data_IF_103878020674
#
_entry.id   IF_103878020674
#
_cell.length_a   1.000
_cell.length_b   1.000
_cell.length_c   1.000
_cell.angle_alpha   90.00
_cell.angle_beta   90.00
_cell.angle_gamma   90.00
#
_symmetry.space_group_name_H-M   'P 1'
#
loop_
_entity.id
_entity.type
_entity.pdbx_description
1 polymer ?
#
# COMPACT_ATOMS: atom_id res chain seq x y z
N UNK A 1 42.02 10.76 44.73
CA UNK A 1 41.56 11.80 44.00
C UNK A 1 41.08 10.82 42.80
N UNK A 2 40.43 9.72 42.33
CA UNK A 2 38.92 10.10 42.14
C UNK A 2 38.41 11.06 40.57
N UNK A 3 38.66 9.74 39.53
CA UNK A 3 37.27 10.00 38.41
C UNK A 3 37.66 9.13 37.61
N UNK A 4 37.80 8.19 37.13
CA UNK A 4 36.93 7.21 36.06
C UNK A 4 35.89 7.99 34.83
N UNK A 5 36.33 8.07 33.72
CA UNK A 5 35.74 7.54 32.99
C UNK A 5 35.67 7.07 31.38
N UNK A 6 34.97 5.91 31.33
CA UNK A 6 35.02 4.75 30.66
C UNK A 6 33.99 5.33 29.76
N UNK A 7 33.99 4.98 28.17
CA UNK A 7 32.68 5.29 27.35
C UNK A 7 32.11 4.32 27.54
N UNK A 8 30.29 4.33 27.80
CA UNK A 8 29.31 3.55 27.55
C UNK A 8 29.22 3.58 26.15
N UNK A 9 29.45 2.59 25.84
CA UNK A 9 28.84 2.12 24.75
C UNK A 9 27.13 1.63 24.53
N UNK A 10 26.09 2.68 23.92
CA UNK A 10 24.54 1.73 23.74
C UNK A 10 24.64 0.92 23.38
N UNK A 11 24.09 -0.33 23.60
CA UNK A 11 23.46 -1.38 22.77
C UNK A 11 22.29 -1.12 21.76
N UNK A 12 23.04 -0.79 19.80
CA UNK A 12 22.15 -0.18 18.80
C UNK A 12 20.92 -1.12 18.90
N UNK A 13 19.77 -0.83 19.11
CA UNK A 13 18.97 -1.44 19.31
C UNK A 13 18.93 -2.64 17.62
N UNK A 14 18.93 -3.71 17.70
CA UNK A 14 18.17 -4.62 16.94
C UNK A 14 17.43 -3.74 15.74
N UNK A 15 17.54 -3.11 14.59
CA UNK A 15 16.90 -3.11 13.69
C UNK A 15 17.20 -4.38 12.82
N UNK A 16 16.72 -4.97 13.49
CA UNK A 16 15.72 -6.25 12.19
C UNK A 16 14.88 -4.95 11.64
N UNK A 17 15.87 -4.77 10.51
CA UNK A 17 15.22 -4.01 8.91
C UNK A 17 14.26 -5.57 9.05
N UNK A 18 13.58 -5.51 9.13
CA UNK A 18 12.05 -6.93 8.83
C UNK A 18 12.28 -6.85 7.44
N UNK A 19 13.24 -7.22 6.79
CA UNK A 19 12.96 -7.85 5.31
C UNK A 19 11.47 -8.71 5.71
N UNK A 20 10.37 -7.76 5.68
CA UNK A 20 9.07 -8.48 5.27
C UNK A 20 9.97 -8.79 3.62
N UNK A 21 10.25 -9.59 3.13
CA UNK A 21 10.17 -10.60 1.82
C UNK A 21 8.52 -9.39 1.57
N UNK A 22 8.50 -8.79 0.43
CA UNK A 22 7.66 -8.43 -0.63
C UNK A 22 6.58 -9.62 -0.92
N UNK A 23 6.55 -10.73 -0.32
CA UNK A 23 5.00 -11.60 -0.24
C UNK A 23 3.66 -9.97 -0.43
N UNK A 24 3.52 -10.08 -1.56
CA UNK A 24 2.62 -8.98 -2.55
C UNK A 24 1.61 -9.07 -1.14
N UNK A 25 1.43 -7.37 -0.63
CA UNK A 25 0.21 -7.21 0.10
C UNK A 25 -0.71 -7.33 -0.24
N UNK A 26 -1.79 -8.88 0.36
CA UNK A 26 -2.83 -8.68 0.36
C UNK A 26 -3.58 -7.68 -1.25
N UNK A 27 -3.99 -7.98 -2.21
CA UNK A 27 -4.72 -7.06 -3.18
C UNK A 27 -5.95 -6.25 -2.59
N UNK A 28 -6.12 -5.36 -2.67
CA UNK A 28 -6.41 -4.28 -2.19
C UNK A 28 -8.14 -4.43 -1.86
N UNK A 29 -9.26 -4.49 -1.44
CA UNK A 29 -10.46 -4.91 -1.49
C UNK A 29 -11.66 -4.39 -2.69
N UNK A 30 -12.01 -4.92 -3.50
CA UNK A 30 -12.51 -4.54 -4.84
C UNK A 30 -13.53 -3.45 -4.50
N UNK A 31 -14.55 -3.45 -2.93
CA UNK A 31 -14.91 -1.76 -2.76
C UNK A 31 -14.44 -0.82 -2.06
N UNK A 32 -12.68 -1.15 -2.20
CA UNK A 32 -12.28 0.56 -1.57
C UNK A 32 -11.52 0.57 -3.69
N UNK A 33 -11.31 0.16 -3.97
CA UNK A 33 -10.44 0.29 -5.47
C UNK A 33 -12.33 1.34 -5.80
N UNK A 34 -13.53 0.93 -6.47
CA UNK A 34 -14.50 0.83 -6.43
C UNK A 34 -14.84 2.60 -6.09
N UNK A 35 -14.29 3.07 -4.76
CA UNK A 35 -14.63 4.22 -4.06
C UNK A 35 -13.39 5.25 -4.60
N UNK A 36 -12.52 4.64 -4.69
CA UNK A 36 -11.31 5.55 -5.56
C UNK A 36 -11.84 6.47 -7.28
N UNK A 37 -12.57 4.93 -7.54
CA UNK A 37 -13.05 5.20 -9.24
C UNK A 37 -14.19 5.89 -9.37
N UNK A 38 -14.85 6.05 -8.21
CA UNK A 38 -16.29 7.15 -7.98
C UNK A 38 -15.63 8.67 -7.81
N UNK A 39 -14.65 8.22 -6.80
CA UNK A 39 -14.12 9.70 -6.52
C UNK A 39 -13.46 10.42 -7.52
N UNK A 40 -12.93 9.64 -8.33
CA UNK A 40 -11.74 10.14 -9.52
C UNK A 40 -13.02 10.52 -10.72
N UNK A 41 -14.32 9.99 -10.78
CA UNK A 41 -15.67 10.38 -11.43
C UNK A 41 -16.19 12.06 -11.33
N UNK A 42 -16.54 12.36 -9.39
CA UNK A 42 -16.77 13.32 -9.08
C UNK A 42 -16.11 14.64 -9.19
N UNK A 43 -14.59 14.26 -9.28
CA UNK A 43 -13.46 15.35 -8.95
C UNK A 43 -13.50 15.87 -10.37
N UNK A 44 -14.15 15.43 -11.55
CA UNK A 44 -13.46 15.98 -12.92
C UNK A 44 -14.86 15.39 -13.53
N UNK A 45 -15.89 16.12 -13.87
CA UNK A 45 -16.76 15.42 -14.52
C UNK A 45 -16.85 15.53 -16.08
N UNK A 46 -15.75 15.31 -16.92
CA UNK A 46 -14.87 14.98 -17.82
C UNK A 46 -13.67 14.23 -17.43
N UNK A 47 -13.47 13.01 -17.26
CA UNK A 47 -12.59 12.23 -16.96
C UNK A 47 -11.51 12.69 -18.68
N UNK A 48 -10.70 13.95 -18.47
CA UNK A 48 -9.72 14.23 -19.30
C UNK A 48 -8.68 13.30 -19.26
N UNK A 49 -8.63 12.84 -20.68
CA UNK A 49 -7.47 12.40 -21.29
C UNK A 49 -5.97 11.95 -20.78
N UNK A 50 -5.70 13.01 -19.72
CA UNK A 50 -4.88 12.84 -18.56
C UNK A 50 -5.03 11.90 -17.17
N UNK A 51 -6.39 11.67 -17.06
CA UNK A 51 -6.88 11.07 -16.22
C UNK A 51 -6.88 8.87 -16.37
N UNK A 52 -7.36 8.86 -17.68
CA UNK A 52 -7.57 7.77 -18.01
C UNK A 52 -6.42 6.49 -17.81
N UNK A 53 -5.40 7.09 -17.78
CA UNK A 53 -4.33 6.17 -17.31
C UNK A 53 -4.51 6.07 -16.37
N UNK A 54 -4.76 6.72 -14.87
CA UNK A 54 -4.96 6.18 -13.52
C UNK A 54 -6.57 5.55 -13.41
N UNK A 55 -7.31 5.99 -14.49
CA UNK A 55 -8.31 4.84 -14.24
C UNK A 55 -8.67 3.42 -15.01
N UNK A 56 -7.75 3.33 -15.61
CA UNK A 56 -7.52 2.05 -16.65
C UNK A 56 -6.43 1.27 -15.59
N UNK A 57 -5.71 1.83 -14.48
CA UNK A 57 -4.83 1.54 -13.99
C UNK A 57 -5.75 0.56 -12.51
N UNK A 58 -6.55 1.91 -11.77
CA UNK A 58 -7.36 1.36 -11.14
C UNK A 58 -8.87 0.58 -11.29
N UNK A 59 -8.74 0.03 -12.19
CA UNK A 59 -10.01 -0.95 -13.50
C UNK A 59 -9.62 -2.50 -12.82
N UNK A 60 -8.22 -2.46 -13.59
CA UNK A 60 -7.52 -3.49 -13.85
C UNK A 60 -6.98 -3.70 -11.97
N UNK A 61 -6.99 -3.25 -10.85
CA UNK A 61 -6.65 -2.96 -9.70
C UNK A 61 -7.84 -4.18 -9.30
N UNK A 62 -9.18 -3.26 -9.08
CA UNK A 62 -10.74 -3.49 -9.19
C UNK A 62 -10.86 -5.16 -9.96
N UNK A 63 -10.68 -5.29 -11.14
CA UNK A 63 -10.59 -6.55 -11.78
C UNK A 63 -9.82 -7.58 -11.26
N UNK A 64 -9.52 -7.17 -10.57
CA UNK A 64 -8.01 -8.48 -9.73
C UNK A 64 -8.75 -8.62 -8.05
N UNK A 65 -9.18 -7.58 -7.70
CA UNK A 65 -9.70 -7.79 -6.49
C UNK A 65 -10.62 -8.24 -6.47
N UNK A 66 -11.72 -8.13 -7.14
CA UNK A 66 -13.36 -9.36 -7.45
C UNK A 66 -12.68 -10.34 -7.83
N UNK A 67 -11.87 -10.64 -9.00
CA UNK A 67 -11.07 -12.10 -9.04
C UNK A 67 -11.28 -12.90 -7.58
N UNK A 68 -10.13 -12.18 -6.67
CA UNK A 68 -9.39 -12.66 -5.43
C UNK A 68 -10.22 -12.62 -4.23
N UNK A 69 -11.91 -11.59 -4.47
CA UNK A 69 -12.77 -12.15 -3.31
C UNK A 69 -13.49 -12.75 -3.96
N UNK A 70 -14.04 -13.62 -4.93
CA UNK A 70 -14.82 -14.34 -5.91
C UNK A 70 -14.65 -15.61 -5.42
N UNK A 71 -12.36 -15.88 -5.62
CA UNK A 71 -11.91 -17.01 -4.92
C UNK A 71 -11.89 -17.51 -3.90
N UNK A 72 -12.28 -16.30 -2.74
CA UNK A 72 -12.18 -16.36 -1.39
C UNK A 72 -13.84 -17.26 -1.25
N UNK A 73 -14.73 -17.04 -1.84
CA UNK A 73 -15.95 -16.99 -1.55
C UNK A 73 -16.67 -17.88 -1.60
N UNK A 74 -16.10 -18.76 -2.81
CA UNK A 74 -16.66 -20.14 -3.47
C UNK A 74 -15.84 -21.66 -2.49
#
# INVERSE_FOLDING_TARGET
MAQTSRPVTPPRPDAARVTASPAALPPRPAAVVNAEIRALWCAGGRLAEERRGEYEALLAEWSAALRAEVVTAA
#
